data_IF_034132119543
#
_entry.id   IF_034132119543
#
_cell.length_a   1.000
_cell.length_b   1.000
_cell.length_c   1.000
_cell.angle_alpha   90.00
_cell.angle_beta   90.00
_cell.angle_gamma   90.00
#
_symmetry.space_group_name_H-M   'P 1'
#
loop_
_entity.id
_entity.type
_entity.pdbx_description
1 polymer ?
#
# COMPACT_ATOMS: atom_id res chain seq x y z
N UNK A 1 1.86 -34.21 -0.75
CA UNK A 1 0.88 -34.48 0.08
C UNK A 1 0.31 -32.53 -0.40
N UNK A 2 -1.14 -32.28 -1.00
CA UNK A 2 -1.64 -30.91 -1.06
C UNK A 2 -2.02 -30.25 0.21
N UNK A 3 -1.55 -29.70 0.79
CA UNK A 3 -2.25 -28.91 2.37
C UNK A 3 -3.26 -27.93 1.41
N UNK A 4 -4.56 -28.16 1.75
CA UNK A 4 -5.73 -27.27 1.99
C UNK A 4 -5.47 -25.80 2.94
N UNK A 5 -4.98 -24.99 2.65
CA UNK A 5 -4.79 -23.92 3.10
C UNK A 5 -5.64 -23.01 2.21
N UNK A 6 -7.06 -23.03 2.64
CA UNK A 6 -7.61 -22.35 2.81
C UNK A 6 -8.07 -21.08 3.43
N UNK A 7 -7.14 -19.67 3.10
CA UNK A 7 -7.70 -18.54 3.75
C UNK A 7 -9.24 -19.05 4.47
N UNK A 8 -10.22 -19.39 4.08
CA UNK A 8 -11.99 -19.73 4.41
C UNK A 8 -11.79 -20.89 5.62
N UNK A 9 -11.01 -21.62 5.73
CA UNK A 9 -10.45 -22.50 7.17
C UNK A 9 -10.25 -21.86 8.90
N UNK A 10 -9.74 -20.51 8.50
CA UNK A 10 -8.74 -20.17 9.71
C UNK A 10 -9.23 -18.87 9.98
N UNK A 11 -9.24 -18.17 9.05
CA UNK A 11 -9.70 -16.61 9.18
C UNK A 11 -11.40 -16.68 9.85
N UNK A 12 -12.20 -17.20 9.06
CA UNK A 12 -13.76 -16.83 9.45
C UNK A 12 -13.59 -17.29 10.72
N UNK A 13 -13.16 -17.91 11.84
CA UNK A 13 -12.74 -17.94 13.84
C UNK A 13 -12.88 -16.87 13.78
N UNK A 14 -11.66 -15.76 13.36
CA UNK A 14 -10.80 -14.71 13.49
C UNK A 14 -12.09 -13.69 13.17
N UNK A 15 -12.55 -13.75 12.20
CA UNK A 15 -13.44 -12.95 11.57
C UNK A 15 -14.89 -12.48 12.74
N UNK A 16 -15.03 -13.46 13.48
CA UNK A 16 -16.29 -13.24 14.37
C UNK A 16 -15.23 -12.21 15.72
N UNK A 17 -13.95 -12.24 15.96
CA UNK A 17 -13.52 -11.44 17.30
C UNK A 17 -13.16 -9.81 16.49
N UNK A 18 -13.45 -9.68 15.11
CA UNK A 18 -13.18 -8.84 14.54
C UNK A 18 -14.02 -7.29 15.11
N UNK A 19 -15.41 -7.73 15.26
CA UNK A 19 -16.43 -6.80 16.51
C UNK A 19 -15.76 -6.50 17.59
N UNK A 20 -15.21 -7.41 18.12
CA UNK A 20 -15.01 -6.84 19.58
C UNK A 20 -13.64 -5.86 19.51
N UNK A 21 -12.67 -5.61 18.35
CA UNK A 21 -11.82 -4.96 18.27
C UNK A 21 -12.34 -3.39 18.15
N UNK A 22 -12.03 -3.05 19.22
CA UNK A 22 -12.68 -1.61 19.07
C UNK A 22 -10.92 -0.81 19.52
N UNK A 23 -10.20 -0.11 18.48
CA UNK A 23 -8.98 0.65 17.97
C UNK A 23 -8.88 1.60 19.50
N UNK A 24 -9.96 2.19 20.23
CA UNK A 24 -9.92 3.18 21.19
C UNK A 24 -9.97 2.13 22.21
N UNK A 25 -10.10 0.96 22.49
CA UNK A 25 -10.07 0.21 23.99
C UNK A 25 -8.35 -0.52 23.53
N UNK A 26 -8.15 -0.81 22.18
CA UNK A 26 -6.47 -1.10 22.08
C UNK A 26 -5.81 -0.50 22.57
N UNK A 27 -5.48 1.21 22.14
CA UNK A 27 -4.77 2.20 22.31
C UNK A 27 -5.12 2.25 23.95
N UNK A 28 -6.16 2.44 24.58
CA UNK A 28 -5.90 2.60 26.33
C UNK A 28 -5.36 1.64 26.94
N UNK A 29 -5.65 0.28 26.35
CA UNK A 29 -5.18 -0.91 26.89
C UNK A 29 -3.80 -1.22 27.00
N UNK A 30 -3.21 -0.61 26.08
CA UNK A 30 -1.53 -0.46 25.75
C UNK A 30 -0.72 0.74 25.29
N UNK A 31 -0.14 1.59 26.58
CA UNK A 31 0.23 2.35 26.61
C UNK A 31 1.31 2.40 25.29
N UNK A 32 1.67 1.22 25.24
CA UNK A 32 3.38 0.87 24.14
C UNK A 32 2.38 0.64 22.95
N UNK A 33 1.70 0.01 22.77
CA UNK A 33 1.20 -0.12 21.40
C UNK A 33 1.09 0.74 20.21
N UNK A 34 1.49 1.60 20.00
CA UNK A 34 2.38 2.43 18.86
C UNK A 34 3.76 2.12 19.11
N UNK A 35 4.47 2.03 19.66
CA UNK A 35 5.92 1.34 19.35
C UNK A 35 5.87 -0.81 19.14
N UNK A 36 4.81 -0.65 19.21
CA UNK A 36 4.66 -2.44 19.35
C UNK A 36 3.94 -2.60 17.70
N UNK A 37 3.29 -2.02 17.19
CA UNK A 37 2.70 -1.81 16.27
C UNK A 37 3.30 -0.52 15.24
N UNK A 38 4.60 -0.43 14.96
CA UNK A 38 5.71 0.57 14.18
C UNK A 38 6.71 0.58 13.92
N UNK A 39 7.06 0.64 12.77
CA UNK A 39 8.79 0.50 12.52
C UNK A 39 8.98 1.61 11.28
N UNK A 40 10.17 2.11 11.70
CA UNK A 40 10.74 3.08 10.68
C UNK A 40 11.84 1.80 9.97
N UNK A 41 12.23 2.29 8.77
CA UNK A 41 13.37 1.74 8.14
C UNK A 41 14.03 3.03 7.12
N UNK A 42 15.84 2.60 7.17
CA UNK A 42 16.15 3.74 7.04
C UNK A 42 17.17 3.30 5.84
N UNK A 43 17.02 2.95 4.64
CA UNK A 43 17.68 2.81 3.46
C UNK A 43 19.19 2.38 3.61
N UNK A 44 19.84 1.31 3.18
CA UNK A 44 20.90 0.87 3.35
C UNK A 44 22.28 1.52 2.43
N UNK A 45 21.86 2.16 1.41
CA UNK A 45 22.80 3.05 0.81
C UNK A 45 22.75 4.56 1.23
N UNK A 46 21.17 4.76 1.51
CA UNK A 46 21.27 6.55 1.74
C UNK A 46 20.85 6.77 2.83
N UNK A 47 20.75 6.97 4.24
CA UNK A 47 20.46 7.05 5.72
C UNK A 47 19.45 7.99 5.32
N UNK A 48 19.46 8.67 4.86
CA UNK A 48 18.52 10.23 4.47
C UNK A 48 17.61 9.91 3.98
N UNK A 49 17.23 8.75 3.61
CA UNK A 49 15.69 7.70 3.26
C UNK A 49 15.27 7.33 3.62
N UNK A 50 14.89 7.66 4.53
CA UNK A 50 14.06 6.76 5.87
C UNK A 50 12.68 7.18 5.58
N UNK A 51 11.49 6.20 6.74
CA UNK A 51 10.61 6.73 6.97
C UNK A 51 9.70 5.69 8.06
N UNK A 52 8.74 6.09 8.20
CA UNK A 52 8.04 5.10 9.66
C UNK A 52 6.66 4.92 8.61
N UNK A 53 6.58 3.33 8.94
CA UNK A 53 5.32 2.85 9.11
C UNK A 53 4.96 2.75 10.27
N UNK A 54 3.50 3.06 10.50
CA UNK A 54 2.51 2.78 11.53
C UNK A 54 1.58 2.50 10.79
N UNK A 55 1.15 1.02 11.92
CA UNK A 55 -0.06 0.22 11.69
C UNK A 55 -0.75 -0.26 12.51
N UNK A 56 -0.25 0.91 13.69
CA UNK A 56 -1.13 0.50 15.19
C UNK A 56 -2.31 0.54 15.04
N UNK A 57 -2.93 1.88 14.23
CA UNK A 57 -4.80 2.07 13.51
C UNK A 57 -5.02 0.99 13.54
N UNK A 58 -4.68 -0.39 13.41
CA UNK A 58 -5.61 -1.47 12.63
C UNK A 58 -6.32 -2.63 13.68
N UNK A 59 -7.54 -3.22 13.62
CA UNK A 59 -7.69 -3.75 13.95
C UNK A 59 -7.17 -5.11 13.76
N UNK A 60 -6.06 -5.72 14.55
CA UNK A 60 -5.53 -6.62 14.81
C UNK A 60 -4.37 -6.44 15.97
N UNK A 61 -4.38 -7.74 16.43
CA UNK A 61 -3.98 -7.77 17.39
C UNK A 61 -2.63 -8.47 17.62
N UNK A 62 -1.73 -9.01 18.58
CA UNK A 62 -0.10 -9.59 18.82
C UNK A 62 -0.96 -11.04 18.20
N UNK A 63 -1.49 -11.73 19.07
CA UNK A 63 -2.01 -12.92 18.53
C UNK A 63 -2.75 -13.32 16.88
N UNK A 64 -3.56 -12.20 16.78
CA UNK A 64 -3.73 -12.10 15.20
C UNK A 64 -2.64 -12.12 14.34
N UNK A 65 -1.65 -11.19 14.42
CA UNK A 65 -0.85 -11.46 13.76
C UNK A 65 0.41 -12.18 13.51
N UNK A 66 0.43 -13.16 14.89
CA UNK A 66 1.05 -14.25 14.83
C UNK A 66 0.09 -15.72 14.19
N UNK A 67 -0.60 -15.45 14.10
CA UNK A 67 -1.98 -16.23 13.27
C UNK A 67 -1.86 -16.06 12.00
N UNK A 68 -2.02 -14.93 11.17
CA UNK A 68 -1.71 -14.31 10.05
C UNK A 68 -0.16 -14.78 9.82
N UNK A 69 0.78 -14.40 10.07
CA UNK A 69 2.11 -15.44 9.86
C UNK A 69 2.32 -16.35 9.21
N UNK A 70 1.64 -17.14 10.66
CA UNK A 70 2.08 -18.79 10.40
C UNK A 70 1.04 -19.13 9.17
N UNK A 71 -0.02 -18.21 9.03
CA UNK A 71 -0.75 -18.80 7.64
C UNK A 71 0.56 -18.58 6.53
N UNK A 72 0.72 -17.31 6.43
CA UNK A 72 2.04 -17.05 5.23
C UNK A 72 3.17 -18.50 5.17
N UNK A 73 3.62 -18.94 6.52
CA UNK A 73 4.80 -19.46 6.74
C UNK A 73 4.29 -21.10 6.06
N UNK A 74 3.27 -21.36 6.40
CA UNK A 74 2.14 -22.26 5.78
C UNK A 74 2.11 -22.57 4.27
N UNK A 75 2.15 -21.30 3.93
CA UNK A 75 1.63 -21.13 2.53
C UNK A 75 3.38 -21.23 1.65
N UNK A 76 4.21 -21.39 2.33
CA UNK A 76 5.83 -21.66 2.13
C UNK A 76 5.76 -19.91 1.18
N UNK A 77 5.34 -19.12 1.76
CA UNK A 77 6.01 -17.76 0.95
C UNK A 77 7.59 -17.57 1.11
N UNK A 78 8.21 -17.78 2.21
CA UNK A 78 9.78 -17.36 2.51
C UNK A 78 10.28 -18.36 0.83
N UNK A 79 9.92 -19.30 0.90
CA UNK A 79 10.75 -20.51 0.18
C UNK A 79 10.22 -19.81 -1.42
N UNK A 80 9.38 -18.77 -1.64
CA UNK A 80 8.81 -18.34 -2.72
C UNK A 80 9.71 -16.94 -3.07
N UNK A 81 10.02 -16.54 -2.05
CA UNK A 81 10.56 -15.05 -1.72
C UNK A 81 12.22 -15.22 -2.53
N UNK A 82 12.50 -16.24 -2.05
CA UNK A 82 14.15 -16.47 -2.50
C UNK A 82 13.96 -16.67 -4.27
N UNK A 83 12.92 -17.61 -4.40
CA UNK A 83 12.75 -18.11 -5.94
C UNK A 83 13.04 -17.01 -6.91
N UNK A 84 11.80 -15.90 -6.79
CA UNK A 84 11.51 -15.15 -7.57
C UNK A 84 12.49 -14.12 -8.30
N UNK A 85 13.52 -13.79 -7.05
CA UNK A 85 14.91 -12.96 -7.73
C UNK A 85 16.07 -13.75 -8.42
N UNK A 86 15.54 -14.79 -8.61
CA UNK A 86 16.45 -16.17 -9.37
C UNK A 86 15.88 -15.37 -10.77
N UNK A 87 16.07 -15.00 -11.19
CA UNK A 87 16.00 -14.43 -13.05
C UNK A 87 16.04 -15.85 -13.42
N UNK A 88 14.89 -16.39 -14.31
CA UNK A 88 14.37 -17.37 -15.70
C UNK A 88 15.95 -16.99 -16.51
N UNK A 89 16.62 -17.61 -17.24
CA UNK A 89 17.58 -17.38 -18.12
C UNK A 89 16.51 -16.15 -19.33
N UNK A 90 17.54 -15.27 -20.08
CA UNK A 90 16.64 -14.31 -20.69
C UNK A 90 16.02 -15.46 -21.84
N UNK A 91 14.80 -15.02 -22.47
CA UNK A 91 14.16 -15.89 -23.27
C UNK A 91 13.75 -14.95 -24.27
N UNK A 92 13.22 -13.89 -24.63
CA UNK A 92 13.14 -12.88 -25.16
C UNK A 92 13.76 -11.35 -25.09
N UNK A 93 14.15 -10.78 -25.95
CA UNK A 93 14.12 -9.30 -25.62
C UNK A 93 13.21 -8.65 -26.83
N UNK A 94 12.71 -7.60 -25.53
CA UNK A 94 11.39 -6.48 -26.13
C UNK A 94 12.08 -5.07 -26.27
N UNK A 95 11.55 -4.10 -27.02
CA UNK A 95 11.86 -3.34 -27.59
C UNK A 95 11.31 -1.65 -27.05
N UNK A 96 11.69 -0.62 -26.38
CA UNK A 96 11.20 0.13 -25.99
C UNK A 96 11.49 1.14 -27.09
N UNK A 97 10.30 1.49 -27.96
CA UNK A 97 10.51 2.78 -28.59
C UNK A 97 8.55 2.96 -28.59
N UNK A 98 8.32 4.32 -29.27
CA UNK A 98 6.91 4.49 -29.04
C UNK A 98 5.50 3.69 -29.21
N UNK A 99 6.49 2.67 -30.31
CA UNK A 99 4.92 1.75 -30.53
C UNK A 99 6.06 0.54 -30.36
N UNK A 100 5.68 -0.46 -29.80
CA UNK A 100 5.48 -1.99 -29.80
C UNK A 100 6.92 -2.82 -29.60
N UNK A 101 6.57 -3.83 -28.73
CA UNK A 101 7.98 -4.74 -28.31
C UNK A 101 8.06 -5.67 -29.16
N UNK A 102 8.33 -5.71 -30.50
CA UNK A 102 8.70 -7.16 -31.38
C UNK A 102 9.84 -5.83 -32.60
N UNK A 103 11.25 -6.90 -32.32
CA UNK A 103 12.27 -6.50 -33.49
C UNK A 103 12.01 -6.71 -35.09
N UNK A 104 11.13 -7.56 -35.25
CA UNK A 104 10.57 -7.36 -36.28
C UNK A 104 9.29 -6.61 -36.99
N UNK A 105 8.77 -6.09 -35.72
CA UNK A 105 7.85 -5.00 -35.86
C UNK A 105 8.06 -3.76 -36.12
N UNK A 106 9.64 -3.38 -35.39
CA UNK A 106 10.00 -2.30 -35.30
C UNK A 106 10.78 -1.68 -36.68
N UNK A 107 11.18 -2.51 -37.53
CA UNK A 107 11.36 -2.34 -38.53
C UNK A 107 10.60 -2.16 -39.30
N UNK A 108 9.13 -1.85 -39.28
CA UNK A 108 8.22 -1.27 -40.11
C UNK A 108 8.08 0.00 -39.79
N UNK A 109 8.73 0.56 -39.13
CA UNK A 109 8.20 2.10 -38.41
C UNK A 109 10.00 3.11 -38.70
N UNK A 110 10.79 2.86 -39.36
CA UNK A 110 11.90 3.69 -39.69
C UNK A 110 12.85 4.01 -39.11
N UNK A 111 12.84 2.97 -37.54
CA UNK A 111 13.55 3.53 -36.37
C UNK A 111 15.00 3.40 -36.72
N UNK A 112 15.87 3.82 -36.42
CA UNK A 112 17.41 3.65 -35.86
C UNK A 112 17.87 3.04 -35.38
N UNK A 113 18.54 1.61 -35.23
CA UNK A 113 18.40 0.85 -34.25
C UNK A 113 19.51 1.22 -32.71
N UNK A 114 20.28 2.45 -32.86
CA UNK A 114 21.09 3.19 -31.90
C UNK A 114 19.70 3.78 -30.88
N UNK A 115 18.82 4.47 -32.09
CA UNK A 115 17.47 4.90 -31.11
C UNK A 115 16.66 3.46 -30.16
N UNK A 116 16.80 2.42 -30.05
CA UNK A 116 16.61 1.29 -29.77
C UNK A 116 16.70 0.79 -28.56
N UNK A 117 15.71 0.88 -27.64
CA UNK A 117 16.20 0.39 -25.88
C UNK A 117 15.67 -0.63 -25.47
N UNK A 118 16.14 -1.67 -25.53
CA UNK A 118 15.60 -2.96 -25.02
C UNK A 118 15.34 -3.29 -23.46
N UNK A 119 14.10 -3.94 -23.44
CA UNK A 119 13.81 -4.55 -21.90
C UNK A 119 13.47 -5.93 -22.22
N UNK A 120 13.10 -6.60 -21.51
CA UNK A 120 12.95 -8.77 -21.29
C UNK A 120 11.35 -8.75 -21.65
N UNK A 121 11.28 -9.91 -21.64
CA UNK A 121 10.04 -10.64 -21.51
C UNK A 121 9.33 -10.73 -19.97
N UNK A 122 10.37 -11.23 -19.00
CA UNK A 122 10.32 -11.55 -17.93
C UNK A 122 9.95 -10.00 -17.36
N UNK A 123 9.96 -8.83 -18.10
CA UNK A 123 9.37 -7.89 -17.33
C UNK A 123 8.17 -7.12 -17.55
N UNK A 124 7.67 -7.60 -16.62
CA UNK A 124 5.42 -7.36 -17.09
C UNK A 124 4.96 -5.71 -16.99
N UNK A 125 4.32 -5.25 -17.54
CA UNK A 125 4.08 -4.69 -18.06
C UNK A 125 3.25 -3.18 -17.17
N UNK A 126 3.37 -3.59 -15.94
CA UNK A 126 2.67 -3.09 -14.73
C UNK A 126 3.83 -2.60 -13.64
N UNK A 127 5.13 -3.42 -14.00
CA UNK A 127 6.34 -2.74 -12.91
C UNK A 127 7.62 -2.69 -13.90
N UNK A 128 7.33 -2.30 -15.61
CA UNK A 128 8.24 -2.09 -16.62
C UNK A 128 9.11 -0.72 -16.30
N UNK A 129 8.43 0.46 -15.45
CA UNK A 129 8.88 1.90 -15.89
C UNK A 129 10.33 2.02 -15.37
N UNK A 130 10.82 1.08 -14.02
CA UNK A 130 12.00 0.99 -13.92
C UNK A 130 13.03 0.21 -15.07
N UNK A 131 12.66 -0.21 -16.28
CA UNK A 131 13.43 -0.76 -17.46
C UNK A 131 13.14 0.67 -18.23
N UNK A 132 13.96 0.13 -19.63
CA UNK A 132 13.71 1.06 -20.61
C UNK A 132 13.00 1.91 -20.75
N UNK A 133 11.53 1.47 -20.73
CA UNK A 133 10.37 1.97 -20.70
C UNK A 133 10.80 3.30 -19.50
N UNK A 134 11.15 3.42 -18.78
CA UNK A 134 11.14 4.53 -17.97
C UNK A 134 12.65 5.76 -18.77
N UNK A 135 12.86 5.49 -19.72
CA UNK A 135 13.17 6.58 -20.57
C UNK A 135 12.63 8.13 -20.62
N UNK A 136 11.90 7.86 -20.34
CA UNK A 136 10.64 9.04 -20.73
C UNK A 136 10.75 10.26 -19.19
N UNK A 137 10.91 9.10 -18.35
CA UNK A 137 11.58 9.84 -16.72
C UNK A 137 12.67 10.00 -16.90
N UNK A 138 13.32 9.38 -17.22
CA UNK A 138 15.24 9.64 -16.92
C UNK A 138 15.39 11.41 -18.13
N UNK A 139 14.50 11.44 -19.31
CA UNK A 139 14.71 12.45 -19.89
C UNK A 139 14.37 13.98 -19.21
N UNK A 140 13.46 13.33 -18.51
CA UNK A 140 12.87 14.86 -17.52
C UNK A 140 13.36 14.96 -16.32
N UNK A 141 13.83 13.94 -15.43
CA UNK A 141 14.45 14.31 -14.43
C UNK A 141 16.04 14.12 -14.54
N UNK A 142 16.39 13.95 -15.42
CA UNK A 142 18.33 13.26 -15.39
C UNK A 142 18.17 12.19 -15.31
N UNK A 143 19.39 11.58 -15.38
CA UNK A 143 20.26 10.56 -15.10
C UNK A 143 20.80 9.86 -13.56
N UNK A 144 21.00 10.60 -12.92
CA UNK A 144 21.84 10.41 -11.55
C UNK A 144 20.61 10.73 -10.39
N UNK A 145 19.34 11.22 -11.00
CA UNK A 145 18.26 11.28 -10.30
C UNK A 145 16.98 10.07 -10.50
N UNK A 146 17.24 9.41 -11.71
CA UNK A 146 16.20 8.28 -12.38
C UNK A 146 17.11 7.37 -11.47
N UNK A 147 18.36 7.13 -11.62
CA UNK A 147 19.42 5.86 -10.85
C UNK A 147 19.08 5.97 -9.34
N UNK A 148 18.72 7.47 -8.60
CA UNK A 148 18.52 7.28 -7.64
C UNK A 148 17.43 6.60 -6.98
N UNK A 149 16.32 6.92 -7.79
CA UNK A 149 15.07 5.86 -7.88
C UNK A 149 15.27 4.35 -8.42
N UNK A 150 16.38 4.35 -8.66
CA UNK A 150 16.78 2.64 -9.36
C UNK A 150 17.07 2.25 -7.68
N UNK A 151 18.32 2.52 -7.24
CA UNK A 151 18.64 2.60 -5.94
C UNK A 151 18.10 2.09 -4.62
N UNK A 152 16.32 3.44 -4.71
CA UNK A 152 15.92 2.97 -3.31
C UNK A 152 15.15 1.84 -3.39
N UNK A 153 14.56 1.76 -4.95
CA UNK A 153 13.99 0.51 -4.99
C UNK A 153 14.61 -1.01 -4.71
N UNK A 154 16.04 -1.16 -5.16
CA UNK A 154 16.97 -2.14 -4.75
C UNK A 154 17.24 -1.67 -2.94
N UNK A 155 17.09 -1.05 -2.51
CA UNK A 155 17.15 -1.41 -0.85
C UNK A 155 16.10 -1.89 -0.33
N UNK A 156 14.70 -1.60 -1.00
CA UNK A 156 13.63 -2.36 -0.90
C UNK A 156 13.23 -3.63 -0.91
N UNK A 157 13.92 -4.02 -2.11
CA UNK A 157 13.82 -5.39 -2.57
C UNK A 157 14.72 -6.21 -2.00
N UNK A 158 15.97 -5.59 -1.43
CA UNK A 158 17.16 -5.95 -0.33
C UNK A 158 16.30 -6.21 0.65
N UNK A 159 15.84 -5.02 1.26
CA UNK A 159 15.02 -5.40 2.46
C UNK A 159 13.83 -6.19 2.56
N UNK A 160 13.31 -6.92 1.39
CA UNK A 160 12.07 -7.46 1.40
C UNK A 160 12.60 -8.88 1.10
N UNK A 161 13.87 -9.04 0.81
CA UNK A 161 14.33 -10.43 0.08
C UNK A 161 15.01 -11.38 2.36
N UNK A 162 15.83 -10.09 2.47
CA UNK A 162 16.70 -10.26 3.84
C UNK A 162 15.90 -9.95 5.33
N UNK A 163 15.00 -9.40 5.36
CA UNK A 163 14.44 -9.03 6.72
C UNK A 163 13.54 -10.24 7.22
N UNK A 164 13.50 -10.60 8.28
CA UNK A 164 12.83 -11.83 8.81
C UNK A 164 10.97 -11.30 8.84
N UNK A 165 10.21 -11.97 8.46
CA UNK A 165 8.89 -11.94 8.07
C UNK A 165 8.20 -10.73 8.77
N UNK A 166 8.37 -10.81 10.33
CA UNK A 166 7.77 -10.00 11.29
C UNK A 166 8.32 -8.75 11.27
N UNK A 167 9.33 -8.03 11.03
CA UNK A 167 9.88 -7.04 10.60
C UNK A 167 10.38 -6.59 8.95
N UNK A 168 9.28 -7.25 7.87
CA UNK A 168 9.65 -6.86 6.74
C UNK A 168 8.14 -6.56 6.13
N UNK A 169 8.88 -4.97 5.65
CA UNK A 169 7.70 -3.61 5.66
C UNK A 169 6.44 -4.55 4.25
N UNK A 170 7.03 -4.70 3.20
CA UNK A 170 6.35 -5.37 2.36
C UNK A 170 5.36 -6.54 3.02
N UNK A 171 5.67 -7.49 3.51
CA UNK A 171 4.75 -8.46 4.47
C UNK A 171 4.11 -8.21 5.28
N UNK A 172 4.26 -7.03 6.09
CA UNK A 172 3.52 -6.55 7.25
C UNK A 172 2.40 -5.85 6.30
N UNK A 173 2.61 -5.38 5.23
CA UNK A 173 1.67 -4.29 4.78
C UNK A 173 0.59 -5.62 3.72
N UNK A 174 0.88 -6.33 3.32
CA UNK A 174 0.71 -7.63 2.54
C UNK A 174 -0.06 -8.40 3.64
N UNK A 175 0.14 -8.73 4.57
CA UNK A 175 -0.75 -9.21 6.21
C UNK A 175 -1.78 -8.46 6.50
N UNK A 176 -1.33 -7.55 6.64
CA UNK A 176 -2.68 -6.32 6.64
C UNK A 176 -4.06 -5.89 5.72
N UNK A 177 -3.19 -6.34 4.55
CA UNK A 177 -4.09 -6.67 3.39
C UNK A 177 -4.84 -7.76 3.21
N UNK A 178 -4.23 -8.78 3.35
CA UNK A 178 -4.97 -10.11 3.90
C UNK A 178 -5.92 -9.77 4.66
N UNK A 179 -5.63 -9.34 5.68
CA UNK A 179 -6.82 -9.39 6.74
C UNK A 179 -7.85 -9.00 6.48
N UNK A 180 -8.28 -7.42 6.09
CA UNK A 180 -8.98 -6.56 5.39
C UNK A 180 -9.55 -6.96 4.16
N UNK A 181 -9.20 -7.92 2.92
CA UNK A 181 -9.64 -8.66 2.40
C UNK A 181 -10.38 -9.53 2.55
N UNK A 182 -10.67 -10.45 3.62
CA UNK A 182 -11.34 -11.37 3.63
C UNK A 182 -12.11 -10.38 4.37
N UNK A 183 -12.10 -9.46 5.20
CA UNK A 183 -13.59 -8.96 5.39
C UNK A 183 -14.17 -8.32 4.57
N UNK A 184 -14.20 -8.48 3.25
CA UNK A 184 -14.93 -7.90 1.95
C UNK A 184 -14.92 -6.63 1.84
N UNK A 185 -13.92 -5.88 1.88
CA UNK A 185 -14.05 -4.64 1.55
C UNK A 185 -13.14 -3.63 0.67
N UNK A 186 -13.09 -2.20 0.53
CA UNK A 186 -12.51 -1.75 -0.64
C UNK A 186 -10.85 -1.12 0.55
N UNK A 187 -10.01 -0.39 -0.16
CA UNK A 187 -9.02 0.01 0.53
C UNK A 187 -8.98 1.76 -0.52
N UNK A 188 -8.16 2.48 0.51
CA UNK A 188 -7.62 3.08 -0.07
C UNK A 188 -6.30 4.03 0.36
N UNK A 189 -6.25 4.68 -0.68
CA UNK A 189 -4.51 5.07 -0.41
C UNK A 189 -4.73 6.86 -0.79
N UNK A 190 -4.35 7.32 0.20
CA UNK A 190 -4.51 8.62 0.79
C UNK A 190 -3.42 9.17 1.23
N UNK A 191 -2.47 9.94 -0.66
CA UNK A 191 -1.26 10.84 -0.54
C UNK A 191 -1.52 12.07 0.22
N UNK A 192 -1.46 12.95 1.01
CA UNK A 192 -1.03 14.21 1.36
C UNK A 192 0.20 14.76 0.83
N UNK A 193 0.20 14.46 -0.40
CA UNK A 193 1.17 15.03 -1.64
C UNK A 193 0.87 14.99 -2.97
N UNK A 194 0.53 16.10 -3.17
CA UNK A 194 -0.10 16.76 -4.76
C UNK A 194 0.96 15.87 -5.66
N UNK A 195 1.96 16.30 -5.68
CA UNK A 195 2.97 15.59 -6.69
C UNK A 195 2.69 14.18 -7.36
N UNK A 196 1.93 13.26 -6.03
CA UNK A 196 1.53 11.97 -6.03
C UNK A 196 0.28 11.60 -6.08
N UNK A 197 -0.92 12.60 -6.94
CA UNK A 197 -1.86 12.81 -7.37
C UNK A 197 -2.19 11.37 -7.85
N UNK A 198 -0.84 11.04 -9.02
CA UNK A 198 -1.04 9.77 -9.99
C UNK A 198 -0.56 8.16 -9.32
N UNK A 199 -0.23 8.67 -8.45
CA UNK A 199 0.46 7.27 -7.18
C UNK A 199 -0.79 6.10 -7.24
N UNK A 200 -2.23 6.50 -6.87
CA UNK A 200 -3.56 5.52 -7.20
C UNK A 200 -3.23 5.09 -8.68
N UNK A 201 -3.38 5.93 -9.75
CA UNK A 201 -3.51 5.42 -11.09
C UNK A 201 -2.66 4.05 -10.90
N UNK A 202 -1.30 4.14 -10.88
CA UNK A 202 -0.40 3.14 -11.12
C UNK A 202 -0.29 2.06 -9.89
N UNK A 203 -0.78 2.29 -8.71
CA UNK A 203 -1.00 1.11 -8.10
C UNK A 203 -2.04 0.29 -8.39
N UNK A 204 -3.80 0.83 -9.29
CA UNK A 204 -4.40 0.31 -9.40
C UNK A 204 -4.50 -0.86 -10.57
N UNK A 205 -2.92 -0.31 -11.66
CA UNK A 205 -2.36 -1.21 -12.71
C UNK A 205 -1.49 -1.80 -12.12
N UNK A 206 -1.05 -2.47 -10.29
CA UNK A 206 -0.07 -2.91 -10.40
C UNK A 206 -0.77 -4.22 -9.58
N UNK A 207 -1.37 -3.92 -8.49
CA UNK A 207 -2.38 -4.36 -7.52
C UNK A 207 -3.99 -5.42 -8.37
N UNK A 208 -4.75 -4.25 -8.73
CA UNK A 208 -5.76 -5.12 -9.44
C UNK A 208 -5.48 -5.83 -10.79
N UNK A 209 -4.47 -5.60 -11.96
CA UNK A 209 -4.16 -6.14 -12.73
C UNK A 209 -3.98 -7.48 -12.31
N UNK A 210 -2.70 -7.39 -11.36
CA UNK A 210 -1.89 -8.91 -11.20
C UNK A 210 -3.05 -9.81 -9.98
N UNK A 211 -3.56 -9.38 -9.21
CA UNK A 211 -4.51 -10.21 -8.31
C UNK A 211 -5.36 -10.24 -8.32
N UNK A 212 -6.69 -9.43 -8.99
CA UNK A 212 -7.63 -9.76 -9.45
C UNK A 212 -8.05 -10.89 -10.69
N UNK A 213 -7.96 -11.93 -9.85
CA UNK A 213 -7.96 -13.03 -10.28
C UNK A 213 -9.02 -14.19 -9.87
N UNK A 214 -9.33 -15.20 -10.24
CA UNK A 214 -10.29 -16.05 -10.02
C UNK A 214 -9.87 -17.10 -10.50
N UNK A 215 -9.08 -17.92 -10.72
CA UNK A 215 -8.25 -18.86 -10.75
C UNK A 215 -6.98 -19.34 -10.00
N UNK A 216 -6.85 -20.28 -9.47
CA UNK A 216 -5.39 -20.54 -8.91
C UNK A 216 -4.31 -21.02 -9.46
N UNK A 217 -3.45 -21.52 -8.98
CA UNK A 217 -1.70 -21.61 -10.08
C UNK A 217 -2.44 -23.59 -10.18
N UNK A 218 -3.29 -23.76 -9.43
CA UNK A 218 -3.68 -25.43 -9.68
C UNK A 218 -4.65 -25.29 -10.36
N UNK A 219 -5.17 -24.27 -11.15
CA UNK A 219 -6.52 -24.44 -12.29
C UNK A 219 -7.67 -24.61 -11.29
N UNK A 220 -7.75 -24.11 -10.22
CA UNK A 220 -9.18 -23.85 -9.76
C UNK A 220 -9.52 -23.42 -9.58
N UNK A 221 -10.89 -22.94 -9.27
CA UNK A 221 -11.68 -21.37 -8.71
C UNK A 221 -11.31 -21.10 -7.46
N UNK A 222 -11.64 -20.21 -6.96
CA UNK A 222 -11.24 -19.55 -5.43
C UNK A 222 -12.68 -19.14 -5.38
N UNK A 223 -13.32 -19.45 -4.27
CA UNK A 223 -14.49 -19.05 -3.58
C UNK A 223 -14.75 -17.80 -2.54
N UNK A 224 -13.81 -17.06 -2.84
CA UNK A 224 -13.08 -15.82 -1.53
C UNK A 224 -12.97 -14.89 -2.84
N UNK A 225 -12.85 -13.60 -1.83
CA UNK A 225 -11.86 -12.56 -2.37
C UNK A 225 -10.38 -12.52 -2.79
N UNK A 226 -10.12 -11.61 -3.55
CA UNK A 226 -8.36 -11.78 -4.22
C UNK A 226 -7.67 -10.75 -3.76
N UNK A 227 -8.47 -9.40 -4.07
CA UNK A 227 -7.79 -8.29 -3.76
C UNK A 227 -8.78 -7.19 -3.85
N UNK A 228 -8.71 -6.30 -2.94
CA UNK A 228 -9.58 -5.11 -2.64
C UNK A 228 -9.79 -3.87 -3.60
N UNK A 229 -10.53 -3.56 -4.14
CA UNK A 229 -10.65 -2.15 -4.93
C UNK A 229 -10.03 -0.96 -4.11
N UNK A 230 -9.06 -0.50 -5.41
CA UNK A 230 -8.30 0.66 -4.25
C UNK A 230 -8.91 1.85 -5.35
N UNK A 231 -8.82 2.59 -3.71
CA UNK A 231 -9.40 4.49 -4.84
C UNK A 231 -8.50 5.43 -4.14
N UNK A 232 -8.24 6.03 -4.61
CA UNK A 232 -7.73 7.07 -4.54
C UNK A 232 -8.20 8.57 -4.93
N UNK A 233 -7.43 9.90 -4.08
CA UNK A 233 -7.50 11.14 -5.10
C UNK A 233 -6.10 11.73 -3.83
N UNK A 234 -5.45 12.47 -4.51
CA UNK A 234 -4.75 13.43 -3.36
C UNK A 234 -5.50 14.23 -2.22
N UNK A 235 -4.36 14.34 -1.22
CA UNK A 235 -5.14 15.15 0.09
C UNK A 235 -5.03 16.27 0.04
N UNK A 236 -5.97 17.16 0.63
CA UNK A 236 -7.07 17.01 1.09
C UNK A 236 -8.26 16.73 0.18
N UNK A 237 -8.11 16.88 -0.86
CA UNK A 237 -9.61 17.40 -1.92
C UNK A 237 -10.66 15.76 -1.44
N UNK A 238 -9.64 14.72 -1.29
CA UNK A 238 -10.01 13.43 -1.14
C UNK A 238 -11.55 13.70 0.20
N UNK A 239 -10.76 14.65 1.05
CA UNK A 239 -11.49 14.44 2.48
C UNK A 239 -13.12 16.04 1.43
N UNK A 240 -13.26 16.55 0.82
CA UNK A 240 -14.72 17.32 0.38
C UNK A 240 -14.98 16.52 -0.48
N UNK A 241 -14.49 15.15 -0.68
CA UNK A 241 -15.29 14.18 -2.32
C UNK A 241 -16.12 13.22 -1.18
N UNK A 242 -15.71 12.11 -0.69
CA UNK A 242 -15.95 10.77 -0.14
C UNK A 242 -15.72 10.51 1.23
N UNK A 243 -14.70 11.17 2.09
CA UNK A 243 -14.07 11.00 3.52
C UNK A 243 -15.64 11.09 4.50
N UNK A 244 -16.95 11.42 4.19
CA UNK A 244 -17.95 11.08 4.54
C UNK A 244 -18.53 9.78 4.51
N UNK A 245 -18.19 8.47 3.86
CA UNK A 245 -17.96 7.40 3.83
C UNK A 245 -16.81 7.01 4.18
N UNK A 246 -16.15 7.02 4.54
CA UNK A 246 -14.86 6.33 5.06
C UNK A 246 -15.42 6.91 6.87
N UNK A 247 -15.85 8.28 7.31
CA UNK A 247 -16.51 8.37 8.71
C UNK A 247 -17.64 7.87 8.82
N UNK A 248 -18.62 7.54 8.46
CA UNK A 248 -19.56 7.32 8.69
C UNK A 248 -20.56 6.43 7.89
N UNK A 249 -20.02 5.59 6.69
CA UNK A 249 -20.28 4.93 5.74
C UNK A 249 -20.57 3.39 6.56
N UNK A 250 -21.40 2.85 5.76
CA UNK A 250 -21.58 1.23 6.42
C UNK A 250 -20.88 0.32 6.36
N UNK A 251 -19.91 0.84 5.51
CA UNK A 251 -18.43 -0.06 5.04
C UNK A 251 -17.22 0.52 5.51
N UNK A 252 -16.40 -0.17 6.21
CA UNK A 252 -15.63 0.14 6.68
C UNK A 252 -14.20 -0.22 6.09
N UNK A 253 -13.95 1.07 5.47
CA UNK A 253 -12.53 1.58 4.20
C UNK A 253 -11.34 1.29 4.68
N UNK A 254 -10.54 0.76 5.20
CA UNK A 254 -9.19 0.83 5.21
C UNK A 254 -8.32 1.86 4.70
N UNK A 255 -7.89 2.84 4.95
CA UNK A 255 -6.79 4.16 4.40
C UNK A 255 -5.10 4.43 5.11
N UNK A 256 -4.56 3.96 3.59
CA UNK A 256 -3.51 3.79 3.67
C UNK A 256 -2.80 5.82 3.84
N UNK A 257 -2.98 6.09 4.77
CA UNK A 257 -1.85 7.93 4.97
C UNK A 257 -0.89 7.97 4.36
N UNK A 258 -0.29 8.57 3.64
CA UNK A 258 1.36 9.01 2.69
C UNK A 258 1.46 10.89 3.44
N UNK A 259 2.19 10.64 3.55
CA UNK A 259 2.83 12.15 3.78
C UNK A 259 4.47 12.66 4.38
N UNK A 260 4.49 13.38 3.41
CA UNK A 260 6.08 14.10 3.96
C UNK A 260 6.12 15.23 5.08
N UNK A 261 6.84 14.96 5.44
CA UNK A 261 7.79 16.08 6.59
C UNK A 261 8.02 17.25 6.16
N UNK A 262 8.32 17.09 5.06
CA UNK A 262 9.37 18.43 4.44
C UNK A 262 8.01 18.74 3.19
N UNK A 263 8.32 20.36 2.43
CA UNK A 263 7.51 20.33 1.22
C UNK A 263 8.64 20.71 -0.09
N UNK A 264 8.47 20.34 -1.15
CA UNK A 264 9.57 20.65 -2.48
C UNK A 264 8.81 22.39 -2.88
N UNK A 265 7.75 22.98 -2.39
CA UNK A 265 7.44 24.47 -2.02
C UNK A 265 7.58 24.89 -0.80
N UNK A 266 8.37 25.17 -0.25
CA UNK A 266 8.38 26.10 1.33
C UNK A 266 7.28 27.87 1.42
N UNK A 267 6.31 27.45 0.99
CA UNK A 267 5.45 28.76 0.44
C UNK A 267 5.16 29.32 1.87
N UNK A 268 5.17 30.25 2.73
CA UNK A 268 5.17 31.11 3.15
C UNK A 268 5.61 30.66 4.18
N UNK A 269 7.15 30.08 4.49
CA UNK A 269 7.93 29.79 6.20
C UNK A 269 7.39 27.98 6.16
N UNK A 270 6.70 27.70 5.22
CA UNK A 270 6.42 26.16 5.25
C UNK A 270 5.08 26.31 5.85
N UNK A 271 4.10 27.46 5.95
CA UNK A 271 2.83 27.40 6.53
C UNK A 271 1.98 26.34 5.98
N UNK A 272 1.82 26.60 4.47
CA UNK A 272 1.24 25.43 3.66
C UNK A 272 1.52 24.07 4.32
N UNK A 273 1.84 23.19 4.29
CA UNK A 273 2.94 22.44 4.67
C UNK A 273 2.26 22.04 6.07
N UNK A 274 2.43 22.72 7.23
CA UNK A 274 1.87 22.68 8.37
C UNK A 274 0.20 22.41 8.56
N UNK A 275 -0.26 23.21 7.61
CA UNK A 275 -1.93 23.15 7.41
C UNK A 275 -2.08 22.03 7.19
N UNK A 276 -1.59 21.46 5.71
CA UNK A 276 -1.63 20.12 5.04
C UNK A 276 -1.59 19.08 6.41
N UNK A 277 -0.48 19.26 7.01
CA UNK A 277 -0.12 17.97 8.11
C UNK A 277 -1.37 17.73 9.15
N UNK A 278 -1.37 19.17 9.59
CA UNK A 278 -2.73 18.88 10.57
C UNK A 278 -3.88 18.41 10.58
N UNK A 279 -3.93 18.26 8.66
CA UNK A 279 -4.88 17.43 8.23
C UNK A 279 -4.91 16.39 8.06
N UNK A 280 -3.45 15.30 7.72
CA UNK A 280 -3.20 14.45 7.71
C UNK A 280 -3.44 13.70 9.32
N UNK A 281 -2.63 13.98 10.51
CA UNK A 281 -2.70 13.63 11.93
C UNK A 281 -4.15 13.51 12.65
N UNK A 282 -5.08 14.85 11.93
CA UNK A 282 -6.60 14.84 12.70
C UNK A 282 -7.66 13.98 11.74
N UNK A 283 -7.63 13.66 10.52
CA UNK A 283 -7.90 12.59 9.82
C UNK A 283 -7.69 11.10 10.35
N UNK A 284 -6.37 10.42 10.82
CA UNK A 284 -6.09 9.79 11.23
C UNK A 284 -6.64 9.29 12.18
N UNK A 285 -6.06 10.35 13.46
CA UNK A 285 -7.28 10.39 14.60
C UNK A 285 -8.50 10.15 14.55
N UNK A 286 -9.29 11.21 13.97
CA UNK A 286 -11.27 11.04 13.82
C UNK A 286 -11.30 9.66 13.30
N UNK A 287 -11.11 8.71 12.35
CA UNK A 287 -10.98 7.67 12.24
C UNK A 287 -10.82 6.79 13.51
N UNK A 288 -9.81 6.64 14.02
CA UNK A 288 -9.66 5.95 15.37
C UNK A 288 -10.81 6.09 16.40
N UNK A 289 -11.08 7.93 16.75
CA UNK A 289 -11.52 8.14 17.77
C UNK A 289 -13.13 8.34 17.59
N UNK A 290 -13.58 8.70 16.34
CA UNK A 290 -14.54 9.24 16.07
C UNK A 290 -15.09 10.32 16.92
N UNK A 291 -16.73 10.38 17.68
CA UNK A 291 -17.20 11.92 18.08
C UNK A 291 -18.17 10.98 19.18
N UNK A 292 -18.75 10.59 19.83
CA UNK A 292 -19.08 10.44 20.71
C UNK A 292 -20.67 11.27 21.18
N UNK A 293 -21.96 10.55 21.35
CA UNK A 293 -22.81 11.40 21.37
C UNK A 293 -23.09 12.37 22.49
N UNK A 294 -21.91 11.75 23.88
CA UNK A 294 -22.12 13.18 24.95
C UNK A 294 -21.13 13.77 24.41
N UNK A 295 -20.14 14.25 23.26
CA UNK A 295 -19.33 14.92 22.65
C UNK A 295 -20.01 15.61 21.63
N UNK A 296 -20.97 15.25 20.86
CA UNK A 296 -21.75 15.62 19.90
C UNK A 296 -22.80 16.43 21.03
N UNK A 297 -24.00 16.15 21.86
CA UNK A 297 -24.70 17.16 22.91
C UNK A 297 -23.71 18.05 23.44
N UNK A 298 -22.55 18.33 23.96
CA UNK A 298 -21.88 19.14 24.41
C UNK A 298 -21.71 20.04 23.12
N UNK A 299 -21.73 19.76 22.03
CA UNK A 299 -21.09 20.84 21.19
C UNK A 299 -22.21 21.00 20.63
N UNK A 300 -23.30 20.92 20.54
CA UNK A 300 -24.84 21.53 19.82
C UNK A 300 -25.63 21.93 20.89
N UNK A 301 -25.44 21.33 21.72
CA UNK A 301 -26.24 22.36 22.80
C UNK A 301 -27.89 21.42 23.04
N UNK A 302 -28.45 21.21 24.15
CA UNK A 302 -29.24 20.53 24.64
C UNK A 302 -30.80 20.91 23.92
N UNK A 303 -30.55 21.93 22.91
CA UNK A 303 -31.68 22.41 22.38
C UNK A 303 -32.10 21.59 20.79
N UNK A 304 -30.80 20.90 20.57
CA UNK A 304 -30.79 20.01 19.73
C UNK A 304 -31.90 19.03 19.25
N UNK A 305 -32.46 19.01 18.03
CA UNK A 305 -33.37 17.58 18.10
C UNK A 305 -32.42 16.71 18.10
N UNK A 306 -33.30 15.21 18.33
CA UNK A 306 -32.53 13.90 18.32
C UNK A 306 -31.61 13.63 16.82
N UNK A 307 -32.34 13.77 16.13
CA UNK A 307 -31.92 13.26 14.31
C UNK A 307 -30.62 13.90 14.34
N UNK A 308 -30.90 15.74 14.27
CA UNK A 308 -29.62 16.04 14.37
C UNK A 308 -28.25 15.79 15.12
N UNK A 309 -28.35 15.16 16.20
CA UNK A 309 -27.61 14.82 17.39
C UNK A 309 -27.14 13.68 17.19
N UNK A 310 -28.14 12.57 16.42
CA UNK A 310 -27.75 11.02 16.08
C UNK A 310 -26.65 10.88 14.22
N UNK A 311 -27.19 12.43 13.80
CA UNK A 311 -26.13 12.40 12.36
C UNK A 311 -24.71 12.99 12.61
N UNK A 312 -24.72 13.60 13.66
CA UNK A 312 -23.53 13.95 13.99
C UNK A 312 -22.36 13.16 14.76
N UNK A 313 -22.73 11.81 15.28
CA UNK A 313 -21.94 10.82 15.84
C UNK A 313 -20.78 10.42 15.08
N UNK A 314 -19.78 10.10 15.49
CA UNK A 314 -18.72 9.16 14.19
C UNK A 314 -18.04 7.75 15.37
N UNK A 315 -18.94 7.11 15.19
CA UNK A 315 -18.49 5.28 15.76
C UNK A 315 -17.10 5.37 16.12
N UNK A 316 -16.12 5.58 15.25
CA UNK A 316 -14.68 5.67 14.96
C UNK A 316 -14.41 4.00 14.83
N UNK A 317 -12.91 3.15 15.19
CA UNK A 317 -12.61 2.34 15.27
C UNK A 317 -12.45 1.84 13.71
N UNK A 318 -11.97 3.08 12.86
CA UNK A 318 -12.22 3.10 11.57
C UNK A 318 -10.06 2.53 11.00
N UNK A 319 -10.00 1.82 10.11
CA UNK A 319 -8.43 1.33 10.29
C UNK A 319 -7.76 2.19 9.45
N UNK A 320 -6.69 2.69 9.62
CA UNK A 320 -5.21 2.79 9.15
C UNK A 320 -4.38 2.63 8.74
N UNK A 321 -3.15 2.57 7.78
CA UNK A 321 -1.98 3.03 7.95
C UNK A 321 -1.58 4.74 7.80
N UNK A 322 -0.23 4.72 8.21
CA UNK A 322 0.56 5.96 8.22
C UNK A 322 2.11 5.49 8.30
N UNK A 323 2.70 6.40 6.78
CA UNK A 323 3.62 6.21 6.06
C UNK A 323 3.97 7.55 6.04
N UNK A 324 5.01 7.49 6.98
CA UNK A 324 5.55 9.38 7.29
C UNK A 324 6.97 9.29 6.86
N UNK A 325 7.39 10.01 6.19
CA UNK A 325 9.15 10.05 5.86
C UNK A 325 9.59 12.09 5.22
N UNK A 326 10.36 12.32 5.48
CA UNK A 326 11.10 13.38 5.12
C UNK A 326 10.49 14.28 4.37
N UNK A 327 11.12 13.52 3.19
CA UNK A 327 10.96 14.33 2.00
C UNK A 327 10.73 13.68 0.73
N UNK A 328 9.61 13.83 -0.36
CA UNK A 328 9.80 12.91 -1.25
C UNK A 328 10.73 12.94 -2.12
N UNK A 329 11.83 12.51 -2.11
CA UNK A 329 12.85 12.21 -3.36
C UNK A 329 12.69 11.33 -4.15
N UNK A 330 13.48 11.07 -5.30
CA UNK A 330 13.21 9.86 -6.09
C UNK A 330 13.66 8.75 -5.76
N UNK A 331 14.79 8.53 -4.86
CA UNK A 331 15.06 7.19 -3.91
C UNK A 331 13.42 7.02 -2.92
N UNK A 332 12.95 7.70 -2.50
CA UNK A 332 11.93 7.45 -1.39
C UNK A 332 10.43 7.36 -2.11
N UNK A 333 10.69 7.96 -3.03
CA UNK A 333 9.32 7.40 -4.17
C UNK A 333 9.46 5.97 -4.74
N UNK A 334 10.74 5.76 -5.01
CA UNK A 334 10.95 3.82 -4.68
C UNK A 334 10.26 3.04 -3.87
N UNK A 335 10.55 3.58 -2.09
CA UNK A 335 9.45 2.93 -1.47
C UNK A 335 7.68 3.10 -1.35
N UNK A 336 7.14 3.95 -2.34
CA UNK A 336 6.17 4.08 -2.39
C UNK A 336 5.40 2.69 -3.57
N UNK A 337 6.34 1.67 -3.62
CA UNK A 337 6.26 0.92 -4.04
C UNK A 337 5.86 -0.40 -3.28
N UNK A 338 5.58 -0.45 -2.11
CA UNK A 338 5.89 -1.35 -0.82
C UNK A 338 4.74 -2.56 -1.20
N UNK A 339 3.62 -2.01 -1.81
CA UNK A 339 2.70 -2.58 -2.25
C UNK A 339 2.74 -3.20 -3.82
N UNK A 340 2.88 -2.50 -4.66
CA UNK A 340 3.40 -2.44 -6.11
C UNK A 340 4.41 -3.52 -6.29
N UNK A 341 5.98 -3.47 -6.35
CA UNK A 341 6.70 -4.26 -5.93
C UNK A 341 6.55 -5.52 -5.95
N UNK A 342 5.98 -6.49 -4.98
CA UNK A 342 5.78 -7.55 -4.56
C UNK A 342 5.16 -8.27 -5.82
N UNK A 343 4.28 -7.33 -7.07
CA UNK A 343 3.05 -7.97 -7.75
C UNK A 343 3.96 -8.72 -9.02
N UNK A 344 5.28 -8.48 -9.23
CA UNK A 344 6.25 -9.03 -10.08
C UNK A 344 6.47 -10.65 -9.93
N UNK A 345 6.44 -10.48 -8.46
CA UNK A 345 6.57 -11.77 -7.78
C UNK A 345 5.03 -12.26 -7.31
N UNK A 346 4.16 -11.82 -7.49
CA UNK A 346 3.04 -11.57 -7.03
C UNK A 346 1.94 -12.79 -8.44
N UNK A 347 2.57 -13.34 -8.97
CA UNK A 347 2.03 -14.77 -9.80
C UNK A 347 2.45 -15.69 -8.67
N UNK A 348 3.02 -15.65 -7.48
CA UNK A 348 3.83 -16.69 -6.30
C UNK A 348 3.28 -16.30 -4.97
N UNK A 349 3.21 -14.88 -4.81
CA UNK A 349 2.85 -14.96 -3.66
C UNK A 349 1.62 -14.36 -2.41
N UNK A 350 0.72 -14.00 -3.87
CA UNK A 350 -0.96 -14.19 -3.79
C UNK A 350 -1.65 -15.12 -4.20
N UNK A 351 -0.62 -16.36 -4.57
CA UNK A 351 -1.44 -17.65 -5.04
C UNK A 351 -0.48 -18.84 -4.57
N UNK A 352 0.06 -18.17 -3.31
CA UNK A 352 0.42 -19.43 -2.52
C UNK A 352 -0.14 -19.36 -1.32
N UNK A 353 -0.48 -18.14 -0.73
CA UNK A 353 -1.27 -17.93 0.11
C UNK A 353 -2.97 -18.07 0.43
N UNK A 354 -3.12 -18.25 -1.10
CA UNK A 354 -4.71 -18.38 -2.05
C UNK A 354 -4.92 -19.83 -2.89
#
# INVERSE_FOLDING_TARGET
MSAKLTSGAILPDLAHEKDQLILNDLFAADLSHFSRFSKEYTAASDPTNNFLLDYSKSRITQPIFVTLFNLIRKASVEQVHGKVFIAPPPRRKALCCPLRTKEKVVNVFDIAKENMFGFWDWVGGCYSFWSAIGLSITLVIGYEHYEARLCGAHDIDAHFLTAPLEKNLPVLLAVIGLWYNNLRTDVRAAPYDQHTHKCADYLHSCDMKSSGKVITKGSKRVDYQTILVIWSVASTNGQHSFYQLLHQGTNIVPADFLAPGMSHNPLRGSLHRRILLSNYFVQSKALVFGKTEEQVCREVGSGANEALMKSKVVEGSRPSNSIFFPLLRPATLAHRSLRAQDLHTGHHLGHQLV
#
